data_IF_191251793054
#
_entry.id   IF_191251793054
#
_cell.length_a   1.000
_cell.length_b   1.000
_cell.length_c   1.000
_cell.angle_alpha   90.00
_cell.angle_beta   90.00
_cell.angle_gamma   90.00
#
_symmetry.space_group_name_H-M   'P 1'
#
loop_
_entity.id
_entity.type
_entity.pdbx_description
1 polymer ?
#
# COMPACT_ATOMS: atom_id res chain seq x y z
N UNK A 1 -10.89 6.33 -1.61
CA UNK A 1 -11.71 7.18 -0.50
C UNK A 1 -12.47 6.36 0.45
N UNK A 2 -13.19 5.46 0.19
CA UNK A 2 -13.53 4.68 1.21
C UNK A 2 -12.63 3.57 2.13
N UNK A 3 -11.77 3.61 2.50
CA UNK A 3 -10.91 3.00 3.57
C UNK A 3 -10.96 3.68 4.46
N UNK A 4 -11.13 5.10 4.31
CA UNK A 4 -10.94 6.29 5.42
C UNK A 4 -12.48 6.50 6.32
N UNK A 5 -13.37 5.64 5.64
CA UNK A 5 -14.32 5.61 6.35
C UNK A 5 -14.79 4.57 7.87
N UNK A 6 -13.88 3.19 7.51
CA UNK A 6 -13.56 1.85 8.56
C UNK A 6 -12.78 2.26 9.61
N UNK A 7 -13.30 2.69 10.91
CA UNK A 7 -12.41 3.47 12.13
C UNK A 7 -11.60 2.64 12.53
N UNK A 8 -11.60 0.99 12.16
CA UNK A 8 -10.76 0.09 12.96
C UNK A 8 -9.41 0.12 12.19
N UNK A 9 -9.06 1.10 10.34
CA UNK A 9 -8.31 1.19 10.49
C UNK A 9 -7.50 2.25 10.02
N UNK A 10 -7.61 3.45 10.57
CA UNK A 10 -7.22 5.11 10.51
C UNK A 10 -5.98 4.51 11.18
N UNK A 11 -5.28 4.48 11.97
CA UNK A 11 -4.22 4.54 12.85
C UNK A 11 -3.21 3.56 11.61
N UNK A 12 -3.31 2.67 11.08
CA UNK A 12 -2.76 1.95 10.11
C UNK A 12 -2.32 2.57 8.61
N UNK A 13 -3.59 3.31 8.15
CA UNK A 13 -3.46 4.43 7.12
C UNK A 13 -2.79 5.88 7.62
N UNK A 14 -2.86 6.44 8.88
CA UNK A 14 -1.78 7.38 9.19
C UNK A 14 -0.65 6.87 9.27
N UNK A 15 0.06 5.86 9.46
CA UNK A 15 1.05 5.47 9.81
C UNK A 15 1.71 5.28 7.93
N UNK A 16 0.92 5.25 7.17
CA UNK A 16 1.50 5.05 5.77
C UNK A 16 1.23 6.08 5.73
N UNK A 17 0.67 6.89 5.71
CA UNK A 17 0.45 8.17 5.10
C UNK A 17 1.47 9.24 5.43
N UNK A 18 2.29 8.82 7.00
CA UNK A 18 3.30 9.26 7.74
C UNK A 18 4.42 8.75 7.01
N UNK A 19 4.84 7.94 6.60
CA UNK A 19 5.39 6.92 5.51
C UNK A 19 5.59 7.56 4.24
N UNK A 20 4.77 7.72 3.78
CA UNK A 20 4.50 8.69 2.48
C UNK A 20 5.17 10.08 2.57
N UNK A 21 4.92 10.59 3.55
CA UNK A 21 4.91 11.91 4.21
C UNK A 21 6.83 11.95 4.00
N UNK A 22 7.26 11.67 5.10
CA UNK A 22 8.76 11.09 5.44
C UNK A 22 9.89 10.58 3.91
N UNK A 23 9.15 9.83 3.60
CA UNK A 23 9.96 9.38 2.36
C UNK A 23 9.91 10.59 1.48
N UNK A 24 9.34 11.88 1.33
CA UNK A 24 9.09 12.91 0.27
C UNK A 24 9.78 13.78 1.30
N UNK A 25 9.52 14.32 2.09
CA UNK A 25 10.43 15.78 2.77
C UNK A 25 11.39 15.68 3.63
N UNK A 26 12.04 14.50 4.50
CA UNK A 26 13.38 14.19 5.21
C UNK A 26 14.03 13.49 3.92
N UNK A 27 14.97 14.38 3.88
CA UNK A 27 16.09 14.10 3.26
C UNK A 27 17.20 12.97 3.40
N UNK A 28 17.18 12.88 4.94
CA UNK A 28 17.94 11.50 5.49
C UNK A 28 17.35 9.91 5.41
N UNK A 29 15.72 10.47 5.40
CA UNK A 29 15.33 9.27 5.34
C UNK A 29 15.17 8.88 4.33
N UNK A 30 14.97 9.70 2.78
CA UNK A 30 14.96 9.41 1.24
C UNK A 30 16.46 8.94 1.17
N UNK A 31 17.61 8.95 1.56
CA UNK A 31 18.53 8.92 1.22
C UNK A 31 19.10 7.71 1.23
N UNK A 32 18.74 7.16 3.21
CA UNK A 32 18.85 5.74 3.20
C UNK A 32 17.96 4.86 2.88
N UNK A 33 16.81 5.31 2.30
CA UNK A 33 16.08 4.08 1.18
C UNK A 33 16.81 4.59 -0.16
N UNK A 34 17.08 5.03 -0.46
CA UNK A 34 17.87 4.93 -1.89
C UNK A 34 18.99 4.02 -1.88
N UNK A 35 19.83 4.65 -0.62
CA UNK A 35 20.87 3.54 -0.38
C UNK A 35 20.68 1.68 -0.21
N UNK A 36 19.35 1.80 0.19
CA UNK A 36 18.76 0.61 -0.02
C UNK A 36 18.53 0.27 -1.61
N UNK A 37 18.19 0.56 -2.13
CA UNK A 37 17.61 1.11 -3.56
C UNK A 37 16.12 0.71 -3.84
N UNK A 38 15.50 0.88 -2.30
CA UNK A 38 14.07 0.93 -2.47
C UNK A 38 13.17 2.57 -2.20
N UNK A 39 12.48 2.63 -2.90
CA UNK A 39 11.83 4.06 -3.64
C UNK A 39 10.18 3.67 -2.55
N UNK A 40 9.92 4.58 -1.99
CA UNK A 40 8.19 4.49 -1.43
C UNK A 40 7.49 5.80 -1.90
N UNK A 41 6.55 4.98 -3.16
CA UNK A 41 5.69 6.34 -3.93
C UNK A 41 5.34 7.24 -3.07
N UNK A 42 5.23 8.20 -3.65
CA UNK A 42 4.34 9.50 -3.24
C UNK A 42 2.69 9.22 -2.88
N UNK A 43 2.13 9.51 -1.68
CA UNK A 43 0.85 9.50 -1.64
C UNK A 43 0.50 10.65 -2.58
N UNK A 44 0.18 10.33 -3.65
CA UNK A 44 -0.01 11.30 -4.71
C UNK A 44 -1.78 11.09 -4.43
N UNK A 45 -2.43 12.16 -4.09
CA UNK A 45 -4.30 12.35 -3.87
C UNK A 45 -4.69 12.11 -5.13
N UNK A 46 -4.51 11.91 -6.18
CA UNK A 46 -5.49 11.60 -7.56
C UNK A 46 -4.42 10.30 -8.22
N UNK A 47 -4.00 9.52 -7.60
CA UNK A 47 -3.89 7.58 -8.46
C UNK A 47 -4.83 7.03 -7.48
N UNK A 48 -5.54 6.23 -7.52
CA UNK A 48 -6.60 6.00 -6.83
C UNK A 48 -5.55 4.58 -5.70
N UNK A 49 -4.68 4.06 -6.37
CA UNK A 49 -3.51 3.16 -6.13
C UNK A 49 -2.19 3.48 -4.99
N UNK A 50 -2.78 5.09 -5.00
CA UNK A 50 -1.71 5.52 -4.14
C UNK A 50 -0.89 4.66 -3.00
N UNK A 51 -1.89 4.69 -1.88
CA UNK A 51 -1.76 3.72 -0.61
C UNK A 51 -1.56 2.38 -0.99
N UNK A 52 -2.04 1.87 -1.78
CA UNK A 52 -2.12 0.25 -2.25
C UNK A 52 -0.03 0.05 -2.42
N UNK A 53 0.12 1.10 -3.44
CA UNK A 53 1.64 0.62 -3.46
C UNK A 53 2.63 1.68 -2.44
N UNK A 54 1.95 2.46 -1.76
CA UNK A 54 2.45 3.05 -0.63
C UNK A 54 3.23 1.23 0.31
N UNK A 55 1.60 0.46 0.84
CA UNK A 55 1.61 -0.76 1.54
C UNK A 55 2.33 -1.31 0.95
N UNK A 56 2.31 -2.05 -0.36
CA UNK A 56 3.60 -3.11 -0.58
C UNK A 56 5.06 -2.42 -1.14
N UNK A 57 5.09 -0.96 -1.31
CA UNK A 57 6.73 -0.85 -0.75
C UNK A 57 7.03 -0.88 0.25
N UNK A 58 6.50 -0.51 1.61
CA UNK A 58 6.62 -0.57 2.93
C UNK A 58 6.97 -2.36 3.16
N UNK A 59 5.77 -2.91 3.24
CA UNK A 59 5.91 -4.28 3.48
C UNK A 59 7.33 -5.21 2.12
N UNK A 60 8.15 -4.66 1.45
CA UNK A 60 9.25 -5.12 0.71
C UNK A 60 10.29 -4.81 1.41
N UNK A 61 10.29 -4.14 2.42
CA UNK A 61 11.10 -3.30 3.23
C UNK A 61 11.53 -4.44 4.43
N UNK A 62 12.45 -4.93 4.96
CA UNK A 62 13.05 -5.77 6.04
C UNK A 62 12.58 -5.19 7.38
N UNK A 63 11.72 -5.09 8.12
CA UNK A 63 11.29 -4.75 9.05
C UNK A 63 12.31 -3.98 9.87
N UNK A 64 12.95 -5.52 10.66
CA UNK A 64 13.99 -4.47 11.25
C UNK A 64 14.77 -3.70 10.88
N UNK A 65 15.45 -3.38 9.51
CA UNK A 65 16.11 -2.30 9.15
C UNK A 65 15.04 -0.75 8.92
N UNK A 66 14.20 -1.33 8.81
CA UNK A 66 12.97 -0.04 8.68
C UNK A 66 12.82 0.67 9.92
N UNK A 67 12.34 -0.28 10.99
CA UNK A 67 12.79 0.67 12.60
C UNK A 67 13.74 1.15 12.56
N UNK A 68 14.98 0.44 12.87
CA UNK A 68 16.59 0.67 12.75
C UNK A 68 16.52 2.28 12.47
N UNK A 69 16.24 2.66 11.07
CA UNK A 69 15.92 3.72 10.38
C UNK A 69 15.31 4.69 10.92
N UNK A 70 14.09 4.51 11.64
CA UNK A 70 12.93 5.30 11.54
C UNK A 70 13.77 5.67 13.19
N UNK A 71 14.16 5.13 13.96
CA UNK A 71 14.36 4.62 15.84
C UNK A 71 16.13 5.55 15.22
N UNK A 72 16.78 5.83 14.57
CA UNK A 72 18.00 6.65 14.16
C UNK A 72 17.71 8.13 13.62
N UNK A 73 16.59 8.16 13.16
CA UNK A 73 15.75 9.27 12.92
C UNK A 73 14.73 10.01 13.70
N UNK A 74 14.92 9.71 14.85
CA UNK A 74 14.10 10.15 15.99
C UNK A 74 12.29 9.78 15.40
N UNK A 75 12.17 9.11 14.78
CA UNK A 75 11.08 8.42 14.20
C UNK A 75 9.72 7.35 14.74
N UNK A 76 10.43 6.58 16.43
CA UNK A 76 9.93 5.91 17.03
C UNK A 76 8.47 5.70 16.95
N UNK A 77 7.75 6.72 16.74
CA UNK A 77 6.25 6.43 16.96
C UNK A 77 6.00 6.32 15.74
N UNK A 78 6.51 5.66 14.65
CA UNK A 78 6.20 5.24 13.22
C UNK A 78 6.80 3.63 13.20
N UNK A 79 7.66 3.15 14.43
CA UNK A 79 7.90 1.84 14.38
C UNK A 79 7.15 0.83 14.03
N UNK A 80 6.58 -0.45 12.95
CA UNK A 80 6.26 -1.15 13.01
C UNK A 80 6.03 -2.16 13.54
N UNK A 81 5.05 -3.19 14.23
CA UNK A 81 5.24 -4.10 15.01
C UNK A 81 4.35 -5.27 14.10
N UNK A 82 4.45 -6.46 14.20
CA UNK A 82 3.44 -7.59 13.80
C UNK A 82 2.02 -7.42 13.32
N UNK A 83 1.79 -6.83 14.50
CA UNK A 83 0.22 -6.59 14.09
C UNK A 83 -0.01 -5.81 12.87
N UNK A 84 0.94 -4.82 12.92
CA UNK A 84 0.81 -3.24 12.04
C UNK A 84 1.14 -4.36 10.68
N UNK A 85 2.44 -5.23 10.70
CA UNK A 85 2.51 -5.85 9.55
C UNK A 85 1.31 -6.85 8.93
N UNK A 86 0.82 -7.29 9.78
CA UNK A 86 -0.86 -8.39 9.31
C UNK A 86 -1.37 -7.59 8.73
N UNK A 87 -1.66 -6.66 9.06
CA UNK A 87 -2.95 -5.55 9.11
C UNK A 87 -2.75 -4.79 7.44
N UNK A 88 -1.17 -4.22 7.34
CA UNK A 88 -0.66 -3.93 6.00
C UNK A 88 -0.51 -4.96 4.81
N UNK A 89 -0.46 -6.64 5.07
CA UNK A 89 -0.43 -7.57 4.27
C UNK A 89 -1.89 -7.93 4.11
N UNK A 90 -2.42 -7.89 4.57
CA UNK A 90 -4.56 -8.05 4.78
C UNK A 90 -4.64 -7.54 3.38
N UNK A 91 -4.38 -5.99 3.86
CA UNK A 91 -4.67 -4.98 2.64
C UNK A 91 -3.94 -4.82 1.23
N UNK A 92 -3.17 -5.51 1.25
CA UNK A 92 -2.27 -5.62 -0.10
C UNK A 92 -3.02 -6.56 -0.83
N UNK A 93 -3.36 -8.06 0.56
CA UNK A 93 -3.75 -9.37 -0.49
C UNK A 93 -5.29 -8.81 -0.97
N UNK A 94 -6.05 -7.76 -0.33
CA UNK A 94 -7.57 -7.86 -0.52
C UNK A 94 -7.33 -6.96 -1.65
N UNK A 95 -6.44 -5.69 -2.17
CA UNK A 95 -6.42 -4.96 -2.98
C UNK A 95 -5.73 -5.41 -4.14
N UNK A 96 -5.06 -6.39 -4.37
CA UNK A 96 -4.26 -6.72 -5.17
C UNK A 96 -5.21 -7.32 -6.57
N UNK A 97 -6.20 -7.61 -6.21
CA UNK A 97 -7.10 -8.54 -7.56
C UNK A 97 -7.63 -6.74 -8.08
N UNK A 98 -8.07 -5.89 -7.77
CA UNK A 98 -8.27 -4.98 -7.54
C UNK A 98 -6.94 -4.10 -8.49
N UNK A 99 -5.82 -4.14 -8.12
CA UNK A 99 -4.39 -3.41 -8.64
C UNK A 99 -4.68 -4.24 -10.01
N UNK A 100 -4.52 -5.35 -10.05
CA UNK A 100 -4.67 -6.48 -11.38
C UNK A 100 -5.43 -5.99 -12.38
N UNK A 101 -6.93 -6.34 -12.22
CA UNK A 101 -7.88 -5.99 -13.02
C UNK A 101 -7.69 -4.62 -13.46
N UNK A 102 -7.46 -3.13 -12.86
CA UNK A 102 -7.25 -1.78 -13.27
C UNK A 102 -6.25 -1.57 -14.11
N UNK A 103 -5.17 -2.31 -14.24
CA UNK A 103 -3.71 -2.56 -14.88
C UNK A 103 -4.43 -3.09 -16.55
N UNK A 104 -4.89 -4.25 -16.09
CA UNK A 104 -5.61 -4.52 -16.97
C UNK A 104 -6.52 -3.78 -18.15
N UNK A 105 -7.68 -3.32 -17.58
CA UNK A 105 -8.63 -2.52 -17.91
C UNK A 105 -8.15 -1.39 -18.96
N UNK A 106 -7.11 -0.48 -18.18
CA UNK A 106 -6.18 0.51 -18.44
C UNK A 106 -4.96 0.35 -19.40
N UNK A 107 -4.93 -0.75 -20.19
CA UNK A 107 -4.00 -1.35 -20.98
C UNK A 107 -4.51 -0.74 -22.21
N UNK A 108 -3.63 0.58 -22.86
CA UNK A 108 -3.95 0.95 -24.49
C UNK A 108 -3.98 0.15 -25.32
N UNK A 109 -3.07 -1.05 -25.05
CA UNK A 109 -2.81 -1.81 -26.44
C UNK A 109 -3.57 -2.95 -26.28
N UNK A 110 -4.51 -3.31 -25.82
CA UNK A 110 -5.72 -4.48 -26.06
C UNK A 110 -6.76 -3.69 -25.69
N UNK A 111 -8.10 -4.44 -26.57
CA UNK A 111 -9.53 -4.37 -26.27
C UNK A 111 -9.56 -4.64 -24.73
N UNK A 112 -9.88 -3.89 -23.75
CA UNK A 112 -10.04 -4.02 -22.26
C UNK A 112 -11.26 -3.47 -22.11
N UNK A 113 -12.23 -2.87 -22.85
CA UNK A 113 -13.85 -2.93 -22.49
C UNK A 113 -14.12 -4.11 -22.62
N UNK A 114 -14.33 -5.04 -23.48
CA UNK A 114 -14.79 -6.25 -23.27
C UNK A 114 -14.65 -7.08 -21.85
N UNK A 115 -13.45 -6.66 -21.05
CA UNK A 115 -12.91 -7.08 -19.81
C UNK A 115 -13.57 -6.96 -18.92
N UNK A 116 -14.54 -5.35 -18.65
CA UNK A 116 -14.96 -5.11 -17.79
C UNK A 116 -15.96 -5.78 -16.94
N UNK A 117 -17.25 -6.63 -17.45
CA UNK A 117 -18.11 -7.16 -17.14
C UNK A 117 -17.66 -8.47 -16.35
N UNK A 118 -16.13 -9.22 -17.06
CA UNK A 118 -15.05 -9.98 -16.18
C UNK A 118 -14.81 -9.70 -15.20
N UNK A 119 -14.20 -8.77 -14.95
CA UNK A 119 -13.45 -8.30 -14.22
C UNK A 119 -14.16 -7.80 -12.63
N UNK A 120 -15.41 -7.31 -13.21
CA UNK A 120 -16.38 -7.21 -11.93
C UNK A 120 -17.01 -8.60 -11.17
N UNK A 121 -17.20 -9.28 -12.27
CA UNK A 121 -17.51 -10.84 -11.58
C UNK A 121 -16.54 -11.44 -11.34
N UNK A 122 -15.14 -11.07 -11.14
CA UNK A 122 -13.77 -11.98 -10.57
C UNK A 122 -13.58 -11.33 -9.31
N UNK A 123 -13.82 -10.15 -8.94
CA UNK A 123 -13.87 -9.08 -7.84
C UNK A 123 -15.01 -9.52 -6.65
N UNK A 124 -15.91 -9.63 -7.63
CA UNK A 124 -17.35 -10.04 -7.05
C UNK A 124 -17.12 -11.23 -6.00
N UNK A 125 -16.68 -12.79 -7.03
CA UNK A 125 -16.23 -13.66 -6.62
C UNK A 125 -15.20 -14.03 -5.14
N UNK A 126 -13.96 -13.40 -6.03
CA UNK A 126 -13.06 -13.17 -4.59
C UNK A 126 -13.16 -12.54 -3.23
N UNK A 127 -14.36 -11.34 -3.16
CA UNK A 127 -14.24 -10.95 -1.94
C UNK A 127 -16.00 -11.89 -1.33
N UNK A 128 -16.38 -12.73 -1.96
CA UNK A 128 -17.69 -14.00 -1.35
C UNK A 128 -16.60 -15.06 -1.27
N UNK A 129 -15.56 -15.00 -1.31
CA UNK A 129 -14.53 -16.25 -0.91
C UNK A 129 -13.70 -16.08 0.22
N UNK A 130 -13.26 -14.19 -0.05
CA UNK A 130 -12.73 -14.24 1.93
C UNK A 130 -13.75 -13.92 2.52
N UNK A 131 -15.05 -13.63 2.40
CA UNK A 131 -16.03 -13.43 3.36
C UNK A 131 -16.17 -14.30 3.90
N UNK A 132 -15.72 -15.64 3.81
CA UNK A 132 -16.20 -17.35 3.74
C UNK A 132 -15.08 -17.85 5.03
N UNK A 133 -14.13 -17.07 4.78
CA UNK A 133 -13.00 -17.68 5.49
C UNK A 133 -12.92 -16.95 6.54
#
# INVERSE_FOLDING_TARGET
>A
DGLKETKSNLSSLEIVSAFAKLSHKNTKFSEKLDTMKISIPRAVITRWNSQFLTFESILAIPTLELNEILIELKHSNLCLNVRDLAIFNEFVVLLSLVAEVTTTTQRDNSPSISLVAASILTIYFDLKNEKKN
#
